data_IF_566496036777
#
_entry.id   IF_566496036777
#
_cell.length_a   1.000
_cell.length_b   1.000
_cell.length_c   1.000
_cell.angle_alpha   90.00
_cell.angle_beta   90.00
_cell.angle_gamma   90.00
#
_symmetry.space_group_name_H-M   'P 1'
#
loop_
_entity.id
_entity.type
_entity.pdbx_description
1 polymer ?
#
# COMPACT_ATOMS: atom_id res chain seq x y z
N UNK A 1 -29.78 14.46 -5.72
CA UNK A 1 -28.18 15.03 -5.45
C UNK A 1 -29.03 16.72 -4.50
N UNK A 2 -28.65 16.99 -3.78
CA UNK A 2 -28.79 18.11 -3.36
C UNK A 2 -27.71 19.51 -3.74
N UNK A 3 -28.03 19.91 -4.21
CA UNK A 3 -27.55 21.51 -4.40
C UNK A 3 -25.93 21.98 -3.58
N UNK A 4 -26.13 22.02 -2.23
CA UNK A 4 -24.81 21.72 -1.36
C UNK A 4 -23.90 20.74 -1.84
N UNK A 5 -24.12 19.65 -1.90
CA UNK A 5 -23.46 18.45 -2.39
C UNK A 5 -22.65 18.33 -3.51
N UNK A 6 -23.23 18.94 -4.49
CA UNK A 6 -22.74 19.16 -5.58
C UNK A 6 -21.98 20.35 -5.75
N UNK A 7 -21.91 21.75 -5.00
CA UNK A 7 -21.08 22.83 -4.90
C UNK A 7 -19.65 22.20 -3.99
N UNK A 8 -19.77 21.06 -2.79
CA UNK A 8 -18.97 20.70 -2.13
C UNK A 8 -17.82 19.94 -3.20
N UNK A 9 -18.52 18.97 -4.05
CA UNK A 9 -18.38 18.12 -4.72
C UNK A 9 -16.90 19.20 -6.01
N UNK A 10 -17.51 19.98 -6.51
CA UNK A 10 -16.90 21.39 -7.39
C UNK A 10 -16.07 22.24 -6.83
N UNK A 11 -15.92 22.06 -5.78
CA UNK A 11 -15.06 22.89 -4.74
C UNK A 11 -14.01 21.77 -4.31
N UNK A 12 -13.91 20.50 -4.41
CA UNK A 12 -12.82 19.89 -4.03
C UNK A 12 -12.42 20.07 -5.37
N UNK A 13 -12.96 19.56 -6.35
CA UNK A 13 -12.54 19.43 -8.06
C UNK A 13 -11.59 20.35 -7.93
N UNK A 14 -11.76 21.54 -8.18
CA UNK A 14 -11.00 22.69 -8.34
C UNK A 14 -9.87 22.94 -7.23
N UNK A 15 -10.19 22.46 -5.90
CA UNK A 15 -8.78 22.86 -5.34
C UNK A 15 -7.74 21.92 -6.03
N UNK A 16 -8.08 20.82 -6.42
CA UNK A 16 -7.43 19.68 -6.87
C UNK A 16 -6.86 20.27 -7.87
N UNK A 17 -7.71 20.56 -8.88
CA UNK A 17 -7.02 20.89 -10.04
C UNK A 17 -5.71 21.94 -10.04
N UNK A 18 -5.90 22.99 -9.33
CA UNK A 18 -5.49 24.27 -8.91
C UNK A 18 -3.61 23.72 -8.24
N UNK A 19 -4.07 22.97 -7.56
CA UNK A 19 -2.75 22.22 -6.88
C UNK A 19 -1.85 21.36 -7.60
N UNK A 20 -2.49 20.86 -8.70
CA UNK A 20 -1.62 19.91 -10.05
C UNK A 20 -0.55 20.61 -10.40
N UNK A 21 -1.53 21.73 -10.63
CA UNK A 21 -0.93 23.00 -11.72
C UNK A 21 -0.14 23.62 -10.99
N UNK A 22 0.28 23.68 -9.49
CA UNK A 22 1.00 24.72 -8.91
C UNK A 22 1.88 23.53 -8.81
N UNK A 23 2.20 22.18 -8.53
CA UNK A 23 3.18 21.34 -8.04
C UNK A 23 3.62 20.22 -8.93
N UNK A 24 3.01 20.22 -10.18
CA UNK A 24 3.28 19.03 -10.58
C UNK A 24 4.91 18.45 -11.16
N UNK A 25 5.67 18.76 -10.26
CA UNK A 25 7.37 18.90 -10.81
C UNK A 25 8.29 18.55 -9.35
N UNK A 26 7.63 18.67 -8.64
CA UNK A 26 7.90 18.97 -6.93
C UNK A 26 8.10 17.50 -6.40
N UNK A 27 9.18 16.30 -6.54
CA UNK A 27 9.34 15.41 -6.07
C UNK A 27 8.85 15.48 -4.41
N UNK A 28 9.00 16.22 -3.53
CA UNK A 28 9.21 16.24 -2.02
C UNK A 28 7.27 16.98 -1.57
N UNK A 29 6.77 17.30 -2.44
CA UNK A 29 5.61 17.70 -1.44
C UNK A 29 4.47 17.19 -2.01
N UNK A 30 4.66 16.27 -1.57
CA UNK A 30 3.59 14.26 -1.29
C UNK A 30 2.64 14.51 -0.16
N UNK A 31 2.63 16.14 1.05
CA UNK A 31 1.49 16.64 1.90
C UNK A 31 0.03 16.65 0.98
N UNK A 32 -0.55 15.21 1.30
CA UNK A 32 -1.75 14.68 1.03
C UNK A 32 -3.02 15.43 0.52
N UNK A 33 -3.02 15.16 -0.88
CA UNK A 33 -4.00 14.63 -1.06
C UNK A 33 -3.51 14.28 -2.90
N UNK A 34 -3.53 12.76 -3.07
CA UNK A 34 -3.61 12.48 -4.24
C UNK A 34 -5.16 11.61 -5.04
N UNK A 35 -5.77 12.79 -5.76
CA UNK A 35 -6.65 12.07 -6.71
C UNK A 35 -6.43 11.87 -7.80
N UNK A 36 -7.17 10.33 -7.84
CA UNK A 36 -7.02 9.46 -8.51
C UNK A 36 -6.77 8.64 -8.25
N UNK A 37 -8.34 7.91 -8.23
CA UNK A 37 -8.43 6.15 -8.30
C UNK A 37 -7.76 5.55 -7.21
N UNK A 38 -7.75 6.21 -6.02
CA UNK A 38 -7.00 5.41 -4.83
C UNK A 38 -7.27 5.97 -3.20
N UNK A 39 -7.70 4.51 -2.82
CA UNK A 39 -8.42 4.60 -1.38
C UNK A 39 -7.68 5.57 0.23
N UNK A 40 -8.83 5.99 0.93
CA UNK A 40 -8.33 6.68 2.03
C UNK A 40 -8.76 5.85 3.17
N UNK A 41 -8.30 5.31 4.11
CA UNK A 41 -8.73 4.79 5.14
C UNK A 41 -8.23 4.51 6.18
N UNK A 42 -8.79 4.97 7.97
CA UNK A 42 -8.37 4.74 8.54
C UNK A 42 -8.40 3.51 9.55
N UNK A 43 -7.43 3.16 9.93
CA UNK A 43 -7.71 1.92 10.70
C UNK A 43 -7.25 2.43 12.23
N UNK A 44 -8.34 2.40 12.62
CA UNK A 44 -8.09 2.96 14.29
C UNK A 44 -8.75 1.49 15.00
N UNK A 45 -8.10 1.32 16.08
CA UNK A 45 -9.33 1.02 16.98
C UNK A 45 -10.54 1.46 17.15
N UNK A 46 -11.45 0.64 17.61
CA UNK A 46 -12.86 0.96 17.39
C UNK A 46 -13.66 2.53 17.62
N UNK A 47 -13.16 3.43 17.72
CA UNK A 47 -13.51 4.73 18.52
C UNK A 47 -14.21 5.67 17.38
N UNK A 48 -13.76 5.40 16.35
CA UNK A 48 -14.26 6.70 15.21
C UNK A 48 -13.78 5.94 14.00
N UNK A 49 -14.88 5.20 13.04
CA UNK A 49 -14.96 5.11 11.60
C UNK A 49 -14.63 6.79 10.72
N UNK A 50 -13.82 7.29 10.34
CA UNK A 50 -14.08 8.68 9.92
C UNK A 50 -14.75 8.75 8.41
N UNK A 51 -15.67 9.65 8.44
CA UNK A 51 -16.71 9.56 7.19
C UNK A 51 -16.07 9.66 5.79
N UNK A 52 -16.49 8.97 5.48
CA UNK A 52 -15.40 8.65 4.00
C UNK A 52 -16.58 8.96 2.73
N UNK A 53 -16.32 10.05 2.19
CA UNK A 53 -17.35 10.65 0.39
C UNK A 53 -16.52 9.94 -0.50
N UNK A 54 -17.04 9.65 -1.27
CA UNK A 54 -16.98 8.98 -2.62
C UNK A 54 -17.43 9.70 -4.04
N UNK A 55 -16.76 9.95 -4.93
CA UNK A 55 -17.73 10.87 -5.80
C UNK A 55 -16.46 10.77 -7.65
N UNK A 56 -17.35 10.57 -8.50
CA UNK A 56 -16.25 10.33 -9.81
C UNK A 56 -16.58 12.17 -10.75
N UNK A 57 -15.63 12.72 -10.53
CA UNK A 57 -15.85 13.72 -11.63
C UNK A 57 -14.95 13.95 -12.79
N UNK A 58 -15.29 13.54 -14.35
CA UNK A 58 -14.16 13.61 -15.36
C UNK A 58 -13.97 11.98 -15.28
N UNK A 59 -12.92 11.77 -15.65
CA UNK A 59 -12.14 10.51 -15.79
C UNK A 59 -11.71 10.35 -14.05
N UNK A 60 -11.42 11.04 -13.42
CA UNK A 60 -10.93 11.61 -11.75
C UNK A 60 -12.10 10.35 -11.13
N UNK A 61 -11.60 9.56 -10.08
CA UNK A 61 -12.11 9.14 -8.58
C UNK A 61 -11.63 10.23 -7.25
N UNK A 62 -12.68 10.64 -6.45
CA UNK A 62 -12.47 10.96 -5.68
C UNK A 62 -12.73 10.65 -4.40
N UNK A 63 -12.13 10.31 -3.05
CA UNK A 63 -12.17 10.00 -1.96
C UNK A 63 -12.09 11.39 -1.27
N UNK A 64 -13.07 11.90 -0.14
CA UNK A 64 -13.32 12.96 0.84
C UNK A 64 -13.19 12.22 2.03
N UNK A 65 -12.09 12.67 3.46
CA UNK A 65 -12.51 12.01 4.74
C UNK A 65 -12.41 13.32 5.65
N UNK A 66 -12.35 12.96 6.48
CA UNK A 66 -12.21 13.79 7.76
C UNK A 66 -10.61 14.34 7.35
N UNK A 67 -9.98 15.71 7.55
CA UNK A 67 -8.65 15.83 7.68
C UNK A 67 -7.77 15.54 9.17
N UNK A 68 -7.14 14.61 9.19
CA UNK A 68 -6.09 13.92 10.37
C UNK A 68 -4.95 14.90 10.70
N UNK A 69 -4.67 15.34 11.66
CA UNK A 69 -3.57 16.53 12.24
C UNK A 69 -3.03 15.01 12.58
N UNK A 70 -1.56 14.96 11.88
CA UNK A 70 -0.88 14.43 11.85
C UNK A 70 0.19 14.78 12.87
N UNK A 71 1.01 14.39 13.74
CA UNK A 71 2.33 14.64 14.17
C UNK A 71 3.36 15.04 13.80
N UNK A 72 4.45 15.90 13.36
CA UNK A 72 5.29 16.11 12.82
C UNK A 72 6.59 15.81 12.94
N UNK A 73 6.35 15.05 14.15
CA UNK A 73 7.93 14.31 14.32
C UNK A 73 7.26 13.30 15.68
N UNK A 74 6.28 11.91 15.33
CA UNK A 74 5.70 10.98 15.77
C UNK A 74 6.64 10.61 16.68
N UNK A 75 6.87 10.26 18.20
CA UNK A 75 7.67 9.35 18.74
C UNK A 75 7.24 7.78 18.43
N UNK A 76 8.55 6.99 18.29
CA UNK A 76 8.47 5.39 18.03
C UNK A 76 7.57 5.35 16.91
N UNK A 77 8.17 5.93 15.92
CA UNK A 77 7.46 5.87 14.25
C UNK A 77 7.94 4.69 13.96
N UNK A 78 8.67 4.05 13.94
CA UNK A 78 9.08 2.13 13.71
C UNK A 78 7.96 1.45 14.43
N UNK A 79 8.03 1.18 15.54
CA UNK A 79 6.83 0.83 16.34
C UNK A 79 5.71 0.89 16.00
N UNK A 80 4.99 2.38 15.90
CA UNK A 80 3.96 2.26 15.08
C UNK A 80 3.46 1.56 13.63
N UNK A 81 4.37 1.74 12.82
CA UNK A 81 4.64 1.04 11.40
C UNK A 81 4.34 -0.30 11.69
N UNK A 82 4.82 -1.32 12.74
CA UNK A 82 4.81 -2.44 13.08
C UNK A 82 3.77 -3.01 13.62
N UNK A 83 2.92 -1.72 14.31
CA UNK A 83 1.44 -2.33 15.08
C UNK A 83 0.43 -1.94 13.54
N UNK A 84 0.68 -1.25 13.07
CA UNK A 84 0.01 -1.24 11.86
C UNK A 84 -0.21 -2.18 11.10
N UNK A 85 1.00 -2.54 10.53
CA UNK A 85 1.21 -3.39 9.74
C UNK A 85 0.76 -5.23 10.28
N UNK A 86 0.81 -5.23 11.46
CA UNK A 86 0.63 -6.35 12.14
C UNK A 86 -0.81 -6.89 11.92
N UNK A 87 -1.82 -5.31 12.60
CA UNK A 87 -3.08 -5.29 12.37
C UNK A 87 -4.07 -5.61 10.70
N UNK A 88 -3.39 -5.02 10.02
CA UNK A 88 -3.67 -4.66 8.56
C UNK A 88 -3.32 -6.68 8.00
N UNK A 89 -2.38 -7.67 9.23
CA UNK A 89 -1.98 -8.73 8.39
C UNK A 89 -3.04 -9.76 9.23
N UNK A 90 -3.58 -9.20 9.90
CA UNK A 90 -4.13 -10.23 11.15
C UNK A 90 -5.53 -10.02 10.60
N UNK A 91 -6.32 -9.16 9.68
CA UNK A 91 -7.24 -9.14 9.16
C UNK A 91 -7.56 -10.29 7.96
N UNK A 92 -8.19 -11.34 8.11
CA UNK A 92 -8.56 -12.57 7.73
C UNK A 92 -8.63 -12.35 5.91
N UNK A 93 -7.65 -12.73 5.24
CA UNK A 93 -8.31 -12.70 4.10
C UNK A 93 -9.93 -13.61 3.71
N UNK A 94 -10.87 -13.27 2.84
CA UNK A 94 -11.98 -13.59 2.58
C UNK A 94 -11.83 -14.44 1.72
N UNK A 95 -13.10 -15.52 1.25
CA UNK A 95 -13.08 -16.76 1.32
C UNK A 95 -12.77 -16.89 -0.40
N UNK A 96 -12.05 -17.60 -0.86
CA UNK A 96 -11.77 -17.56 -2.44
C UNK A 96 -11.25 -16.72 -3.00
N UNK A 97 -10.82 -15.37 -2.33
CA UNK A 97 -9.71 -14.57 -2.70
C UNK A 97 -8.52 -14.46 -2.91
N UNK A 98 -7.82 -14.04 -4.01
CA UNK A 98 -6.28 -14.54 -4.96
C UNK A 98 -5.46 -13.30 -4.15
N UNK A 99 -4.42 -13.30 -4.75
CA UNK A 99 -3.54 -12.08 -4.80
C UNK A 99 -4.60 -10.94 -5.43
N UNK A 100 -4.35 -9.67 -4.53
CA UNK A 100 -5.08 -8.33 -5.57
C UNK A 100 -4.46 -7.17 -4.58
N UNK A 101 -4.56 -6.20 -5.32
CA UNK A 101 -5.40 -4.75 -4.45
C UNK A 101 -6.12 -5.45 -3.84
N UNK A 102 -6.45 -4.48 -2.75
CA UNK A 102 -7.53 -3.67 -2.14
C UNK A 102 -8.30 -2.97 -3.01
N UNK A 103 -9.23 -3.10 -3.83
CA UNK A 103 -9.97 -2.80 -5.15
C UNK A 103 -9.82 -3.08 -6.69
N UNK A 104 -9.67 -2.15 -7.73
CA UNK A 104 -9.46 -2.71 -8.65
C UNK A 104 -7.96 -2.05 -9.57
N UNK A 105 -7.60 -3.18 -10.16
CA UNK A 105 -6.13 -2.33 -11.21
C UNK A 105 -5.47 -3.80 -10.81
N UNK A 106 -3.72 -3.16 -11.18
CA UNK A 106 -2.66 -4.45 -10.94
C UNK A 106 -1.66 -4.30 -9.14
N UNK A 107 -1.54 -4.96 -9.02
CA UNK A 107 -0.46 -5.39 -8.01
C UNK A 107 0.07 -4.45 -8.05
N UNK A 108 0.87 -3.34 -7.23
CA UNK A 108 2.20 -2.69 -7.06
C UNK A 108 2.77 -2.99 -5.92
N UNK A 109 3.96 -3.21 -6.46
CA UNK A 109 4.59 -3.54 -5.52
C UNK A 109 6.94 -3.42 -6.43
N UNK A 110 7.46 -2.63 -5.34
CA UNK A 110 8.90 -2.93 -6.21
C UNK A 110 9.20 -4.12 -6.52
N UNK A 111 9.03 -5.02 -6.86
CA UNK A 111 9.73 -6.11 -7.38
C UNK A 111 9.36 -6.14 -8.41
N UNK A 112 7.96 -5.04 -9.01
CA UNK A 112 8.01 -5.39 -10.65
C UNK A 112 8.61 -3.80 -11.10
N UNK A 113 9.09 -3.76 -12.41
CA UNK A 113 8.88 -2.40 -13.23
C UNK A 113 8.22 -1.42 -12.84
N UNK A 114 8.89 -0.39 -13.00
CA UNK A 114 7.52 1.06 -12.84
C UNK A 114 6.56 0.54 -11.03
N UNK A 115 6.83 -0.36 -10.06
CA UNK A 115 6.00 -0.65 -9.63
C UNK A 115 4.47 -1.13 -9.02
N UNK A 116 4.35 -1.61 -10.90
CA UNK A 116 3.30 -2.29 -11.38
C UNK A 116 3.38 -3.69 -11.80
N UNK A 117 2.60 -4.62 -11.47
CA UNK A 117 3.16 -5.80 -12.10
C UNK A 117 2.26 -5.92 -13.71
N UNK A 118 2.62 -6.30 -14.56
CA UNK A 118 2.69 -6.56 -16.14
C UNK A 118 1.17 -6.94 -16.22
N UNK A 119 0.18 -8.01 -15.34
CA UNK A 119 -0.86 -8.49 -15.37
C UNK A 119 -1.74 -8.76 -14.09
N UNK A 120 -3.32 -9.14 -14.38
CA UNK A 120 -3.09 -9.71 -13.49
C UNK A 120 -3.19 -11.22 -13.02
N UNK A 121 -2.60 -11.52 -11.60
CA UNK A 121 -2.02 -12.91 -11.40
C UNK A 121 -3.63 -13.76 -11.22
N UNK A 122 -3.97 -14.58 -11.50
CA UNK A 122 -5.37 -15.17 -10.89
C UNK A 122 -4.73 -16.76 -10.09
N UNK A 123 -3.58 -16.23 -9.04
CA UNK A 123 -3.18 -17.26 -8.13
C UNK A 123 -2.07 -17.41 -7.57
N UNK A 124 -1.65 -17.14 -6.58
CA UNK A 124 -0.08 -17.49 -5.88
C UNK A 124 0.95 -18.23 -6.66
N UNK A 125 0.09 -19.38 -7.07
CA UNK A 125 1.59 -20.17 -8.09
C UNK A 125 1.61 -19.50 -9.64
N UNK A 126 0.67 -18.66 -10.26
CA UNK A 126 0.76 -18.09 -11.52
C UNK A 126 2.12 -16.68 -11.15
N UNK A 127 2.11 -15.85 -9.86
CA UNK A 127 2.70 -14.83 -9.62
C UNK A 127 4.26 -15.82 -9.19
N UNK A 128 4.19 -16.99 -8.69
CA UNK A 128 5.27 -17.88 -8.27
C UNK A 128 6.42 -18.20 -9.98
N UNK A 129 5.54 -18.36 -10.47
CA UNK A 129 5.81 -18.96 -12.01
C UNK A 129 6.60 -17.88 -12.73
N UNK A 130 5.74 -16.32 -12.88
CA UNK A 130 5.96 -15.26 -12.98
C UNK A 130 8.00 -14.73 -12.29
N UNK A 131 7.87 -15.15 -11.45
CA UNK A 131 9.21 -14.80 -11.15
C UNK A 131 10.33 -15.46 -11.15
N UNK A 132 9.64 -16.78 -11.37
CA UNK A 132 10.66 -18.28 -11.50
C UNK A 132 11.20 -18.10 -13.12
N UNK A 133 9.90 -17.27 -14.59
CA UNK A 133 10.22 -17.24 -16.02
C UNK A 133 11.65 -16.10 -15.53
N UNK A 134 11.00 -14.87 -14.66
CA UNK A 134 12.31 -13.90 -14.82
C UNK A 134 13.47 -14.13 -14.49
N UNK A 135 13.84 -15.31 -13.49
CA UNK A 135 14.91 -15.72 -13.09
C UNK A 135 15.67 -16.64 -14.09
N UNK A 136 15.08 -17.17 -15.01
CA UNK A 136 15.06 -17.98 -15.85
C UNK A 136 16.14 -17.21 -17.00
N UNK A 137 15.66 -15.85 -17.26
CA UNK A 137 16.37 -15.44 -18.27
C UNK A 137 17.26 -14.05 -17.70
N UNK A 138 17.99 -14.17 -16.61
CA UNK A 138 18.72 -13.48 -16.05
C UNK A 138 20.04 -14.11 -16.66
N UNK A 139 20.88 -13.35 -17.25
CA UNK A 139 22.55 -14.26 -17.75
C UNK A 139 22.87 -15.48 -16.75
N UNK A 140 23.34 -16.28 -17.35
CA UNK A 140 23.75 -17.22 -16.74
C UNK A 140 25.06 -17.02 -15.31
N UNK A 141 25.87 -16.01 -15.41
CA UNK A 141 26.02 -15.42 -13.86
C UNK A 141 25.68 -15.26 -12.70
N UNK A 142 24.32 -14.35 -12.92
CA UNK A 142 23.62 -13.95 -11.99
C UNK A 142 22.37 -14.98 -11.75
N UNK A 143 21.73 -15.77 -12.70
CA UNK A 143 21.12 -17.14 -12.77
C UNK A 143 21.61 -18.34 -11.96
N UNK A 144 23.13 -18.07 -11.50
CA UNK A 144 23.38 -19.05 -10.75
C UNK A 144 23.64 -18.86 -9.29
N UNK A 145 23.61 -17.58 -8.58
CA UNK A 145 23.78 -16.39 -7.48
C UNK A 145 22.37 -16.14 -6.65
N UNK A 146 21.28 -16.40 -7.90
CA UNK A 146 20.11 -16.52 -7.37
C UNK A 146 19.00 -17.71 -7.21
N UNK A 147 18.43 -18.16 -5.81
CA UNK A 147 17.99 -18.96 -5.79
C UNK A 147 16.14 -19.05 -6.19
N UNK A 148 15.81 -20.29 -6.60
CA UNK A 148 14.33 -20.30 -6.65
C UNK A 148 13.65 -19.74 -5.45
N UNK A 149 12.55 -19.06 -5.94
CA UNK A 149 11.91 -18.56 -4.90
C UNK A 149 10.25 -19.61 -4.59
N UNK A 150 10.03 -19.66 -3.85
CA UNK A 150 8.55 -20.77 -2.96
C UNK A 150 7.77 -19.54 -2.21
N UNK A 151 6.63 -19.12 -2.56
CA UNK A 151 6.04 -18.67 -2.52
C UNK A 151 4.64 -19.20 -2.00
N UNK A 152 4.51 -20.18 -2.61
CA UNK A 152 2.78 -21.03 -2.99
C UNK A 152 2.70 -21.53 -1.34
N UNK A 153 3.84 -21.82 -0.69
CA UNK A 153 2.79 -22.22 0.60
C UNK A 153 2.60 -21.21 1.37
N UNK A 154 3.08 -19.42 1.55
CA UNK A 154 2.92 -19.00 2.46
C UNK A 154 1.49 -18.62 2.65
N UNK A 155 1.39 -17.77 3.60
CA UNK A 155 0.05 -17.12 4.39
C UNK A 155 -0.01 -16.03 3.37
N UNK A 156 -1.44 -15.76 3.02
CA UNK A 156 -1.74 -14.82 2.19
C UNK A 156 -2.04 -13.25 3.45
N UNK A 157 -1.72 -11.86 3.22
CA UNK A 157 -2.00 -11.02 3.79
C UNK A 157 -2.21 -9.38 3.33
N UNK A 158 -3.18 -9.24 4.23
CA UNK A 158 -3.17 -8.03 3.55
C UNK A 158 -1.73 -7.11 4.17
N UNK A 159 -1.02 -6.29 2.97
CA UNK A 159 0.17 -5.36 3.29
C UNK A 159 -0.09 -4.33 2.90
N UNK A 160 0.51 -3.03 3.42
CA UNK A 160 1.16 -1.52 2.25
C UNK A 160 2.29 -2.01 1.84
N UNK A 161 1.80 -1.97 0.38
CA UNK A 161 2.85 -2.20 -0.37
C UNK A 161 4.05 -1.36 -0.94
N UNK A 162 3.53 0.10 -0.61
CA UNK A 162 4.52 1.15 -0.72
C UNK A 162 5.09 1.70 0.83
N UNK A 163 6.09 0.89 1.62
CA UNK A 163 6.57 1.19 2.75
C UNK A 163 7.36 2.42 2.88
N UNK A 164 6.33 3.40 2.16
CA UNK A 164 7.29 5.23 2.68
C UNK A 164 6.86 4.98 4.15
N UNK A 165 7.89 5.95 4.43
CA UNK A 165 7.41 6.60 6.11
C UNK A 165 6.74 7.72 6.27
N UNK A 166 6.18 7.99 4.81
CA UNK A 166 5.22 9.41 4.98
C UNK A 166 4.04 8.75 5.01
N UNK A 167 3.66 7.39 4.52
CA UNK A 167 2.13 6.83 4.37
C UNK A 167 1.90 5.86 5.98
N UNK A 168 2.73 6.59 6.94
CA UNK A 168 2.49 6.05 8.44
C UNK A 168 2.71 7.32 9.43
N UNK A 169 1.43 7.29 9.93
CA UNK A 169 1.28 9.01 11.17
C UNK A 169 1.46 8.43 12.63
N UNK A 170 1.24 9.04 13.26
CA UNK A 170 0.28 9.26 14.56
C UNK A 170 -0.27 10.83 14.71
N UNK A 171 -1.86 10.41 15.18
CA UNK A 171 -2.17 11.86 15.23
C UNK A 171 -2.36 12.16 16.94
N UNK A 172 -2.98 13.38 16.93
CA UNK A 172 -2.96 14.16 17.90
C UNK A 172 -2.96 14.32 19.56
N UNK A 173 -3.92 12.38 19.09
CA UNK A 173 -4.50 11.45 20.43
C UNK A 173 -3.11 10.21 20.34
N UNK A 174 -2.71 10.44 19.89
CA UNK A 174 -1.58 9.16 19.95
C UNK A 174 -2.26 7.83 19.29
N UNK A 175 -2.64 7.81 18.36
CA UNK A 175 -3.35 6.97 17.49
C UNK A 175 -2.75 6.59 16.17
N UNK A 176 -2.18 5.24 15.98
CA UNK A 176 -1.01 4.81 14.72
C UNK A 176 -2.44 5.25 13.72
N UNK A 177 -1.82 6.15 12.65
CA UNK A 177 -2.67 6.28 11.12
C UNK A 177 -1.50 5.49 10.07
N UNK A 178 -2.05 4.73 9.28
CA UNK A 178 -1.90 4.30 7.94
C UNK A 178 -2.54 5.55 7.05
N UNK A 179 -1.75 5.65 5.68
CA UNK A 179 -2.08 6.28 4.88
C UNK A 179 -2.11 5.54 2.96
N UNK A 180 -2.54 6.06 2.35
CA UNK A 180 -2.77 5.79 0.98
C UNK A 180 -3.00 4.58 0.70
N UNK A 181 -4.48 3.93 0.95
CA UNK A 181 -4.77 2.65 1.48
C UNK A 181 -5.02 1.96 -0.41
N UNK A 182 -4.59 2.67 -1.35
CA UNK A 182 -4.73 2.11 -2.71
C UNK A 182 -3.68 0.94 -3.14
N UNK A 183 -2.28 1.29 -2.19
CA UNK A 183 -1.42 0.61 -2.50
C UNK A 183 -1.74 -0.66 -1.02
N UNK A 184 -2.53 -1.04 -0.61
CA UNK A 184 -3.01 -1.79 0.26
C UNK A 184 -3.23 -2.93 -1.00
N UNK A 185 -2.53 -4.33 -0.38
CA UNK A 185 -3.01 -5.18 -1.38
C UNK A 185 -2.34 -6.76 -0.44
N UNK A 186 -3.43 -7.98 -0.83
CA UNK A 186 -3.31 -9.00 -0.35
C UNK A 186 -2.14 -9.97 -1.25
N UNK A 187 -0.79 -9.88 -0.96
CA UNK A 187 -0.02 -11.09 -1.13
C UNK A 187 0.92 -12.15 -0.36
N UNK A 188 1.41 -12.99 -0.36
CA UNK A 188 1.89 -13.61 -0.18
C UNK A 188 2.93 -13.30 0.91
N UNK A 189 3.02 -13.82 2.21
CA UNK A 189 3.76 -13.12 3.17
C UNK A 189 5.44 -12.62 2.91
N UNK A 190 5.98 -14.14 2.49
CA UNK A 190 7.77 -13.89 2.19
C UNK A 190 7.66 -12.67 0.60
N UNK A 191 6.59 -12.75 0.18
CA UNK A 191 6.82 -11.52 -1.04
C UNK A 191 6.80 -9.70 -0.72
N UNK A 192 5.61 -9.89 0.52
CA UNK A 192 5.31 -8.64 1.30
C UNK A 192 6.38 -8.25 1.88
N UNK A 193 7.32 -9.48 2.67
CA UNK A 193 8.57 -8.49 3.17
C UNK A 193 9.32 -8.24 2.54
N UNK A 194 9.58 -8.44 0.86
CA UNK A 194 10.38 -7.77 0.07
C UNK A 194 10.29 -6.44 0.22
N UNK A 195 8.78 -6.05 -0.24
CA UNK A 195 8.79 -4.36 -0.02
C UNK A 195 9.53 -3.79 0.95
N UNK A 196 9.81 -4.30 1.98
CA UNK A 196 10.82 -3.65 3.44
C UNK A 196 12.33 -4.47 3.35
N UNK A 197 12.74 -4.98 2.28
CA UNK A 197 13.68 -5.59 2.04
C UNK A 197 15.03 -4.45 2.13
N UNK A 198 14.59 -3.47 0.92
CA UNK A 198 15.56 -2.37 0.41
C UNK A 198 15.34 -1.15 1.08
N UNK A 199 15.05 -1.08 2.43
CA UNK A 199 15.19 0.34 3.25
C UNK A 199 15.85 -0.49 4.45
N UNK A 200 16.89 -0.14 5.12
CA UNK A 200 17.52 -0.61 6.49
C UNK A 200 17.12 -0.60 7.54
N UNK A 201 15.69 1.14 7.30
CA UNK A 201 14.76 1.00 8.77
C UNK A 201 13.68 0.36 8.87
N UNK A 202 13.53 -0.59 7.70
CA UNK A 202 12.12 -1.31 7.99
C UNK A 202 12.89 -3.16 7.92
N UNK A 203 13.88 -3.50 7.68
CA UNK A 203 14.67 -4.50 7.99
C UNK A 203 13.76 -5.24 9.42
N UNK A 204 14.14 -4.49 10.62
CA UNK A 204 14.20 -4.75 12.01
C UNK A 204 12.17 -4.89 11.82
N UNK A 205 10.99 -4.55 11.28
CA UNK A 205 10.08 -4.16 11.22
C UNK A 205 9.33 -5.90 10.86
N UNK A 206 10.08 -6.25 9.41
CA UNK A 206 9.64 -7.65 9.01
C UNK A 206 9.78 -8.31 9.74
N UNK A 207 11.29 -8.72 10.58
CA UNK A 207 11.80 -9.40 11.59
C UNK A 207 10.51 -9.44 12.87
N UNK A 208 10.31 -8.21 13.04
CA UNK A 208 8.91 -8.62 14.19
C UNK A 208 7.95 -8.64 13.82
N UNK A 209 7.37 -8.36 12.82
CA UNK A 209 5.84 -8.76 12.55
C UNK A 209 6.15 -10.83 12.43
N UNK A 210 7.51 -11.53 12.40
CA UNK A 210 7.43 -12.47 12.24
C UNK A 210 7.65 -13.02 10.74
N UNK A 211 7.07 -11.84 9.45
CA UNK A 211 6.86 -12.13 8.05
C UNK A 211 8.41 -12.68 7.72
N UNK A 212 8.71 -14.04 7.77
CA UNK A 212 10.00 -14.60 7.85
C UNK A 212 10.13 -14.69 6.45
N UNK A 213 11.22 -14.39 5.91
CA UNK A 213 12.17 -15.07 4.63
C UNK A 213 11.60 -16.77 5.00
N UNK A 214 10.85 -17.21 4.45
CA UNK A 214 10.59 -18.30 4.68
C UNK A 214 11.47 -19.30 3.55
N UNK A 215 12.00 -19.96 4.34
CA UNK A 215 13.40 -21.22 3.73
C UNK A 215 13.98 -20.87 2.80
N UNK A 216 14.74 -19.61 2.12
CA UNK A 216 15.55 -19.31 1.45
C UNK A 216 16.48 -19.44 1.85
N UNK A 217 17.39 -20.19 3.06
CA UNK A 217 18.40 -20.61 2.94
C UNK A 217 19.24 -21.77 2.31
#
# INVERSE_FOLDING_TARGET
MSTEQTEFEATIVDACTKREEAHWRDSDDRASICIGTKYLVKCATPAAHPKVQYFRAQENGYVVMEYINLMPSPPALTERTTQALRSLSDVPAPSGHVISPLGDGLIRHGFFKDNEAPLHFSSVEALEQYIEKGRTMLLSLAKNTVQPVSISGDRLIFTQSDMDISNFGVDEHGNTILLDFAQIVMLPESFAAYSMSSKDSLVGIAESLGWSRSSNR
#
